data_IF_973202026736
#
_entry.id   IF_973202026736
#
_cell.length_a   1.000
_cell.length_b   1.000
_cell.length_c   1.000
_cell.angle_alpha   90.00
_cell.angle_beta   90.00
_cell.angle_gamma   90.00
#
_symmetry.space_group_name_H-M   'P 1'
#
loop_
_entity.id
_entity.type
_entity.pdbx_description
1 polymer ?
#
# COMPACT_ATOMS: atom_id res chain seq x y z
N UNK A 1 17.74 2.47 55.10
CA UNK A 1 16.72 2.83 53.81
C UNK A 1 15.69 4.28 54.35
N UNK A 2 15.88 5.04 53.47
CA UNK A 2 15.44 6.10 53.30
C UNK A 2 14.06 6.35 52.84
N UNK A 3 13.09 6.99 53.81
CA UNK A 3 11.79 6.49 53.33
C UNK A 3 11.40 7.82 52.21
N UNK A 4 10.00 7.16 51.63
CA UNK A 4 9.55 7.91 50.59
C UNK A 4 8.68 9.48 50.80
N UNK A 5 8.53 9.42 52.23
CA UNK A 5 7.80 10.33 52.72
C UNK A 5 7.84 11.60 52.92
N UNK A 6 9.31 11.83 52.28
CA UNK A 6 9.84 13.49 52.79
C UNK A 6 9.99 14.36 51.22
N UNK A 7 9.49 13.48 50.57
CA UNK A 7 9.09 14.80 49.08
C UNK A 7 8.19 15.76 49.61
N UNK A 8 8.39 17.11 49.57
CA UNK A 8 7.87 18.57 49.65
C UNK A 8 6.60 18.37 48.38
N UNK A 9 5.24 19.11 48.60
CA UNK A 9 4.93 19.53 47.38
C UNK A 9 5.62 20.02 46.53
N UNK A 10 6.61 21.08 46.87
CA UNK A 10 7.21 22.04 46.26
C UNK A 10 8.31 21.60 45.05
N UNK A 11 9.27 20.32 45.34
CA UNK A 11 9.66 19.02 44.78
C UNK A 11 8.67 18.77 44.00
N UNK A 12 7.39 18.26 43.99
CA UNK A 12 6.91 17.42 43.05
C UNK A 12 6.36 18.38 41.89
N UNK A 13 6.44 19.23 42.76
CA UNK A 13 5.57 20.72 41.31
C UNK A 13 6.74 21.23 40.74
N UNK A 14 8.20 21.23 41.08
CA UNK A 14 9.36 21.77 40.70
C UNK A 14 9.76 20.23 39.19
N UNK A 15 9.21 19.30 39.51
CA UNK A 15 9.61 18.05 39.06
C UNK A 15 8.30 17.97 37.54
N UNK A 16 7.50 18.87 37.22
CA UNK A 16 6.40 18.35 36.55
C UNK A 16 7.50 19.53 35.24
N UNK A 17 7.00 18.77 34.09
CA UNK A 17 6.71 20.18 32.88
C UNK A 17 6.53 21.34 33.02
N UNK A 18 6.96 22.10 31.96
CA UNK A 18 6.63 23.23 32.17
C UNK A 18 5.44 23.94 31.72
N UNK A 19 5.06 22.95 30.40
CA UNK A 19 3.52 23.32 29.64
C UNK A 19 2.38 22.48 31.14
N UNK A 20 2.63 21.52 31.81
CA UNK A 20 1.88 20.80 32.87
C UNK A 20 1.93 21.79 33.97
N UNK A 21 3.12 22.54 34.50
CA UNK A 21 3.02 23.59 35.37
C UNK A 21 1.58 25.12 35.02
N UNK A 22 2.05 25.46 33.71
CA UNK A 22 1.49 26.13 32.97
C UNK A 22 -0.24 26.02 33.11
N UNK A 23 -0.15 24.23 32.89
CA UNK A 23 -1.77 23.96 32.42
C UNK A 23 -2.04 24.16 34.25
N UNK A 24 -1.33 23.95 34.94
CA UNK A 24 -1.96 23.92 36.50
C UNK A 24 -2.22 25.78 36.93
N UNK A 25 -1.28 26.21 36.47
CA UNK A 25 -1.74 28.05 36.81
C UNK A 25 -2.98 28.14 36.64
N UNK A 26 -3.15 28.04 35.22
CA UNK A 26 -3.53 28.59 34.15
C UNK A 26 -5.34 27.81 35.14
N UNK A 27 -5.84 27.06 34.70
CA UNK A 27 -6.66 26.18 36.14
C UNK A 27 -7.04 26.46 37.39
N UNK A 28 -6.05 27.52 37.64
CA UNK A 28 -6.08 28.09 39.06
C UNK A 28 -5.31 27.39 40.20
N UNK A 29 -5.01 25.60 39.67
CA UNK A 29 -4.19 24.73 40.76
C UNK A 29 -2.78 25.11 40.55
N UNK A 30 -2.14 26.32 41.11
CA UNK A 30 -1.31 26.45 40.84
C UNK A 30 -0.43 26.17 42.26
N UNK A 31 0.55 26.40 42.54
CA UNK A 31 1.63 26.04 44.04
C UNK A 31 0.69 26.07 45.51
N UNK A 32 0.25 27.49 45.10
CA UNK A 32 -0.52 27.72 46.74
C UNK A 32 -1.43 27.09 46.99
N UNK A 33 -2.31 26.46 46.10
CA UNK A 33 -3.50 25.31 46.03
C UNK A 33 -3.69 24.41 46.73
N UNK A 34 -2.28 23.67 45.62
CA UNK A 34 -1.77 22.85 45.84
C UNK A 34 -1.49 22.38 47.10
N UNK A 35 -0.47 23.45 48.33
CA UNK A 35 -0.13 23.46 49.73
C UNK A 35 -1.46 23.44 50.24
N UNK A 36 -2.24 23.97 50.11
CA UNK A 36 -4.16 24.14 50.87
C UNK A 36 -4.42 22.95 51.28
N UNK A 37 -4.21 22.55 49.61
CA UNK A 37 -4.84 20.34 49.82
C UNK A 37 -3.81 20.17 50.10
N UNK A 38 -2.67 19.89 50.62
CA UNK A 38 -1.97 19.58 51.01
C UNK A 38 -1.80 19.19 52.38
N UNK A 39 -1.93 20.58 53.21
CA UNK A 39 -2.47 20.62 54.59
C UNK A 39 -3.91 20.08 55.29
N UNK A 40 -4.75 19.52 54.42
CA UNK A 40 -5.72 18.74 54.18
C UNK A 40 -5.70 17.53 54.79
N UNK A 41 -6.58 16.69 55.56
CA UNK A 41 -6.58 15.34 55.87
C UNK A 41 -6.07 14.76 54.58
N UNK A 42 -5.21 13.59 54.80
CA UNK A 42 -4.91 13.09 53.42
C UNK A 42 -4.79 13.72 51.99
N UNK A 43 -4.16 14.71 52.51
CA UNK A 43 -4.05 16.12 51.00
C UNK A 43 -2.74 15.60 50.44
N UNK A 44 -1.44 14.59 50.77
CA UNK A 44 -0.70 14.83 49.92
C UNK A 44 -1.16 13.61 48.96
N UNK A 45 -1.95 12.72 49.46
CA UNK A 45 -2.19 11.68 48.29
C UNK A 45 -3.07 12.08 47.41
N UNK A 46 -4.08 13.36 47.64
CA UNK A 46 -4.75 14.04 46.70
C UNK A 46 -4.01 14.83 45.48
N UNK A 47 -2.87 14.78 46.11
CA UNK A 47 -1.88 16.19 45.00
C UNK A 47 -1.05 15.10 44.35
N UNK A 48 -0.47 14.20 45.36
CA UNK A 48 -0.10 13.00 44.13
C UNK A 48 -0.67 12.93 42.93
N UNK A 49 -2.25 11.93 43.61
CA UNK A 49 -3.08 12.22 42.31
C UNK A 49 -3.40 13.20 41.38
N UNK A 50 -3.02 14.35 41.62
CA UNK A 50 -3.11 15.55 40.65
C UNK A 50 -2.28 15.88 39.81
N UNK A 51 -1.16 15.63 40.60
CA UNK A 51 0.24 15.62 39.55
C UNK A 51 0.74 14.87 38.66
N UNK A 52 0.10 13.54 39.51
CA UNK A 52 0.18 12.19 38.53
C UNK A 52 -0.71 12.41 37.03
N UNK A 53 -1.72 12.75 37.16
CA UNK A 53 -2.56 13.09 35.97
C UNK A 53 -1.66 13.72 34.84
N UNK A 54 -1.22 15.59 35.59
CA UNK A 54 -0.83 15.76 34.72
C UNK A 54 1.14 15.63 34.01
N UNK A 55 1.62 15.18 34.71
CA UNK A 55 3.05 14.09 34.40
C UNK A 55 2.69 12.71 33.59
N UNK A 56 1.75 12.16 33.87
CA UNK A 56 0.76 11.39 32.67
C UNK A 56 0.54 11.91 31.20
N UNK A 57 -0.15 13.00 31.38
CA UNK A 57 -0.56 13.77 30.34
C UNK A 57 0.28 14.39 29.12
N UNK A 58 1.47 14.75 30.58
CA UNK A 58 2.74 15.77 29.59
C UNK A 58 3.87 15.21 29.27
N UNK A 59 3.60 13.45 28.81
CA UNK A 59 4.60 12.92 28.73
C UNK A 59 4.27 12.84 27.45
N UNK A 60 4.93 13.92 26.65
CA UNK A 60 4.67 13.78 24.92
C UNK A 60 4.94 12.14 24.03
N UNK A 61 4.26 11.83 24.20
CA UNK A 61 4.63 9.97 23.81
C UNK A 61 5.18 9.55 22.78
N UNK A 62 6.53 9.57 23.68
CA UNK A 62 7.93 9.46 23.04
C UNK A 62 6.96 8.51 21.39
N UNK A 63 7.55 8.88 20.13
CA UNK A 63 7.31 7.43 19.90
C UNK A 63 8.01 6.09 19.70
N UNK A 64 7.69 5.14 21.03
CA UNK A 64 8.24 4.17 21.48
C UNK A 64 7.62 3.44 22.67
N UNK A 65 6.78 4.10 23.44
CA UNK A 65 6.98 3.32 24.70
C UNK A 65 5.76 2.84 24.24
N UNK A 66 4.62 2.40 24.30
CA UNK A 66 3.75 1.38 23.92
C UNK A 66 4.18 -0.58 23.64
N UNK A 67 5.11 -0.89 24.17
CA UNK A 67 5.67 -1.87 25.22
C UNK A 67 4.91 -2.78 25.52
N UNK A 68 3.49 -3.30 25.02
CA UNK A 68 2.60 -4.32 25.32
C UNK A 68 3.12 -5.19 23.74
N UNK A 69 2.97 -6.33 24.15
CA UNK A 69 3.35 -7.72 23.20
C UNK A 69 3.99 -7.19 22.09
N UNK A 70 5.24 -6.54 21.82
CA UNK A 70 6.11 -6.14 20.72
C UNK A 70 5.86 -6.34 19.32
N UNK A 71 6.02 -7.85 19.59
CA UNK A 71 6.48 -8.88 18.38
C UNK A 71 4.97 -8.74 17.15
N UNK A 72 4.01 -9.27 17.40
CA UNK A 72 2.74 -9.11 17.19
C UNK A 72 2.43 -8.24 16.46
N UNK A 73 2.12 -6.83 17.17
CA UNK A 73 1.64 -5.47 16.60
C UNK A 73 2.22 -5.09 15.79
N UNK A 74 3.54 -5.55 15.19
CA UNK A 74 4.55 -4.58 14.40
C UNK A 74 4.78 -5.40 12.77
N UNK A 75 4.09 -6.40 13.11
CA UNK A 75 3.87 -7.44 11.68
C UNK A 75 2.71 -6.65 10.82
N UNK A 76 1.35 -6.84 12.15
CA UNK A 76 -0.15 -6.81 11.50
C UNK A 76 -0.05 -5.50 10.12
N UNK A 77 0.40 -4.28 10.82
CA UNK A 77 0.03 -3.51 9.54
C UNK A 77 0.94 -3.49 8.29
N UNK A 78 2.25 -4.10 8.10
CA UNK A 78 2.51 -4.64 6.94
C UNK A 78 1.78 -5.63 6.35
N UNK A 79 1.45 -6.71 6.79
CA UNK A 79 0.42 -7.95 6.51
C UNK A 79 -0.49 -7.17 6.03
N UNK A 80 -1.58 -6.36 6.44
CA UNK A 80 -2.66 -5.56 6.31
C UNK A 80 -2.24 -4.70 4.69
N UNK A 81 -1.16 -4.65 4.44
CA UNK A 81 -0.92 -3.14 3.84
C UNK A 81 -0.46 -4.13 2.36
N UNK A 82 0.07 -5.82 2.84
CA UNK A 82 0.17 -6.39 1.65
C UNK A 82 -1.02 -7.20 1.21
N UNK A 83 -2.07 -7.69 2.40
CA UNK A 83 -3.38 -7.70 1.81
C UNK A 83 -4.55 -6.94 1.26
N UNK A 84 -4.34 -5.99 1.40
CA UNK A 84 -5.14 -5.30 0.85
C UNK A 84 -4.26 -4.89 -1.02
N UNK A 85 -3.21 -4.59 -0.41
CA UNK A 85 -2.92 -4.49 -2.42
C UNK A 85 -2.88 -5.70 -3.24
N UNK A 86 -3.12 -6.80 -2.34
CA UNK A 86 -3.11 -8.32 -3.55
C UNK A 86 -4.60 -8.47 -3.42
N UNK A 87 -5.36 -8.43 -2.42
CA UNK A 87 -6.80 -8.29 -2.71
C UNK A 87 -7.22 -7.27 -3.74
N UNK A 88 -7.03 -5.87 -3.67
CA UNK A 88 -6.74 -4.76 -5.01
C UNK A 88 -6.34 -5.54 -6.35
N UNK A 89 -5.31 -5.86 -6.82
CA UNK A 89 -4.94 -6.31 -7.51
C UNK A 89 -5.88 -7.63 -8.02
N UNK A 90 -6.28 -8.24 -7.45
CA UNK A 90 -7.15 -9.48 -7.68
C UNK A 90 -8.58 -8.45 -8.51
N UNK A 91 -9.12 -7.71 -7.25
CA UNK A 91 -9.89 -7.02 -7.86
C UNK A 91 -10.25 -6.49 -8.58
N UNK A 92 -9.24 -5.63 -8.96
CA UNK A 92 -8.73 -4.89 -10.43
C UNK A 92 -8.89 -5.90 -11.82
N UNK A 93 -7.92 -7.58 -11.52
CA UNK A 93 -8.08 -7.99 -12.71
C UNK A 93 -9.24 -8.66 -12.94
N UNK A 94 -10.33 -9.06 -11.88
CA UNK A 94 -11.32 -9.51 -11.87
C UNK A 94 -12.06 -8.62 -12.85
N UNK A 95 -12.66 -7.60 -12.34
CA UNK A 95 -13.12 -6.20 -12.96
C UNK A 95 -12.88 -5.78 -14.42
N UNK A 96 -11.56 -6.76 -14.82
CA UNK A 96 -11.56 -6.20 -16.32
C UNK A 96 -12.36 -7.29 -17.21
N UNK A 97 -12.56 -8.65 -16.37
CA UNK A 97 -13.81 -9.28 -17.43
C UNK A 97 -15.20 -9.22 -17.29
N UNK A 98 -15.65 -8.16 -16.96
CA UNK A 98 -16.66 -7.88 -16.26
C UNK A 98 -17.31 -6.39 -17.14
N UNK A 99 -16.16 -5.51 -16.53
CA UNK A 99 -16.58 -3.66 -17.09
C UNK A 99 -15.53 -3.14 -18.19
N UNK A 100 -14.87 -4.18 -19.06
CA UNK A 100 -13.56 -3.73 -19.77
C UNK A 100 -12.65 -3.04 -19.90
N UNK A 101 -12.03 -2.70 -19.91
CA UNK A 101 -10.04 -2.12 -19.89
C UNK A 101 -10.58 -0.62 -19.23
N UNK A 102 -11.61 0.22 -19.53
CA UNK A 102 -11.65 1.74 -19.02
C UNK A 102 -12.24 1.87 -17.84
N UNK A 103 -13.15 1.02 -17.97
CA UNK A 103 -13.77 0.88 -15.98
C UNK A 103 -12.83 0.19 -14.96
N UNK A 104 -12.03 -1.39 -15.46
CA UNK A 104 -11.06 -1.96 -14.48
C UNK A 104 -9.85 -0.51 -13.99
N UNK A 105 -9.65 0.31 -14.79
CA UNK A 105 -8.68 1.09 -14.08
C UNK A 105 -8.86 2.16 -13.12
N UNK A 106 -10.26 2.38 -13.32
CA UNK A 106 -11.25 3.42 -12.06
C UNK A 106 -11.16 2.64 -10.90
N UNK A 107 -11.79 1.14 -10.96
CA UNK A 107 -11.15 0.14 -9.94
C UNK A 107 -9.98 0.02 -9.45
N UNK A 108 -8.84 0.00 -10.38
CA UNK A 108 -7.73 -0.84 -9.79
C UNK A 108 -7.30 1.50 -8.92
N UNK A 109 -7.79 1.98 -9.41
CA UNK A 109 -7.31 3.55 -8.64
C UNK A 109 -8.00 3.98 -7.50
N UNK A 110 -9.17 3.15 -7.42
CA UNK A 110 -10.01 3.51 -6.05
C UNK A 110 -9.57 2.28 -5.04
N UNK A 111 -9.01 0.80 -5.60
CA UNK A 111 -8.46 0.16 -4.87
C UNK A 111 -6.99 0.66 -4.22
N UNK A 112 -6.50 1.79 -5.15
CA UNK A 112 -4.95 2.19 -4.77
C UNK A 112 -5.11 3.21 -3.96
N UNK A 113 -6.32 3.85 -3.39
CA UNK A 113 -6.93 5.00 -2.54
C UNK A 113 -6.66 3.88 -1.36
N UNK A 114 -7.18 2.45 -1.28
CA UNK A 114 -7.04 1.98 0.03
C UNK A 114 -5.53 1.33 0.54
N UNK A 115 -4.83 1.52 -0.62
CA UNK A 115 -3.30 0.61 -0.41
C UNK A 115 -2.45 2.19 0.36
N UNK A 116 -3.05 3.19 -0.12
CA UNK A 116 -1.65 4.47 0.06
C UNK A 116 -2.63 4.26 1.66
N UNK A 117 -4.43 4.79 2.36
CA UNK A 117 -4.31 4.73 3.57
C UNK A 117 -3.64 3.55 4.30
N UNK A 118 -3.68 2.32 3.31
CA UNK A 118 -2.71 1.14 4.45
C UNK A 118 -1.54 1.32 4.76
N UNK A 119 -1.22 2.29 3.91
CA UNK A 119 0.52 2.66 3.69
C UNK A 119 0.88 3.71 4.62
N UNK A 120 -0.37 4.19 5.00
CA UNK A 120 -0.08 5.58 6.18
C UNK A 120 -0.45 4.81 7.46
N UNK A 121 -1.24 3.64 7.31
CA UNK A 121 -1.28 3.45 9.00
C UNK A 121 -0.31 2.21 9.40
N UNK A 122 0.87 1.80 8.54
CA UNK A 122 2.44 1.51 8.69
C UNK A 122 2.92 2.53 9.53
N UNK A 123 3.48 2.01 10.55
CA UNK A 123 4.55 2.38 11.52
C UNK A 123 6.32 3.32 10.46
N UNK A 124 6.41 4.04 11.12
CA UNK A 124 7.83 4.56 10.24
C UNK A 124 9.18 3.87 10.73
N UNK A 125 9.82 2.94 10.82
CA UNK A 125 11.14 2.33 10.71
C UNK A 125 12.35 3.44 10.30
N UNK A 126 13.33 3.38 10.65
CA UNK A 126 14.21 3.32 9.74
C UNK A 126 14.59 2.77 8.55
N UNK A 127 14.33 3.16 7.44
CA UNK A 127 14.15 1.59 6.58
C UNK A 127 12.37 1.45 5.87
N UNK A 128 12.01 1.31 6.59
CA UNK A 128 10.40 1.35 6.60
C UNK A 128 9.61 2.03 5.37
N UNK A 129 10.11 3.25 5.63
CA UNK A 129 9.10 4.51 4.70
C UNK A 129 9.69 4.24 2.90
N UNK A 130 10.44 3.42 2.60
CA UNK A 130 11.27 3.39 1.31
C UNK A 130 10.54 2.34 1.19
N UNK A 131 10.54 1.01 1.80
CA UNK A 131 9.96 -0.07 1.35
C UNK A 131 8.00 -0.08 1.16
N UNK A 132 7.54 1.02 2.18
CA UNK A 132 6.17 1.04 2.46
C UNK A 132 5.85 1.94 0.31
N UNK A 133 6.84 3.00 0.53
CA UNK A 133 6.86 3.58 -0.84
C UNK A 133 6.89 2.38 -1.78
N UNK A 134 7.88 2.17 -2.31
CA UNK A 134 7.99 0.93 -3.25
C UNK A 134 6.69 -0.11 -3.08
N UNK A 135 6.02 -0.60 -1.76
CA UNK A 135 4.93 -1.34 -2.25
C UNK A 135 3.84 -0.58 -2.84
N UNK A 136 3.73 0.75 -2.83
CA UNK A 136 2.56 1.54 -3.46
C UNK A 136 3.01 1.41 -4.99
N UNK A 137 4.58 1.92 -4.67
CA UNK A 137 4.37 2.01 -6.39
C UNK A 137 4.38 0.34 -7.11
N UNK A 138 4.80 -1.00 -6.71
CA UNK A 138 4.55 -1.99 -7.01
C UNK A 138 3.82 -2.02 -7.50
N UNK A 139 2.45 -1.76 -6.56
CA UNK A 139 1.24 -1.77 -6.68
C UNK A 139 0.48 -1.03 -8.10
N UNK A 140 0.99 0.36 -8.13
CA UNK A 140 0.82 1.52 -8.98
C UNK A 140 0.81 0.39 -10.52
N UNK A 141 2.26 0.39 -10.55
CA UNK A 141 2.91 -0.36 -11.79
C UNK A 141 2.03 -1.85 -12.16
N UNK A 142 1.83 -2.23 -11.40
CA UNK A 142 0.69 -3.77 -11.77
C UNK A 142 -0.45 -3.55 -12.24
N UNK A 143 -1.43 -2.23 -11.80
CA UNK A 143 -2.34 -1.72 -11.94
C UNK A 143 -2.37 -1.62 -13.66
N UNK A 144 -1.27 -0.84 -13.84
CA UNK A 144 -0.91 0.14 -15.01
C UNK A 144 -1.23 -0.90 -16.11
N UNK A 145 0.25 -1.77 -16.20
CA UNK A 145 0.40 -2.98 -16.61
C UNK A 145 -0.79 -3.57 -16.73
N UNK A 146 -1.44 -4.67 -16.45
CA UNK A 146 -2.62 -5.12 -16.05
C UNK A 146 -4.00 -4.42 -16.94
N UNK A 147 -4.10 -3.18 -16.85
CA UNK A 147 -4.86 -2.19 -17.39
C UNK A 147 -4.44 -2.10 -19.11
N UNK A 148 -3.34 -2.34 -19.41
CA UNK A 148 -2.21 -2.51 -20.82
C UNK A 148 -3.07 -3.50 -21.32
N UNK A 149 -2.45 -4.83 -20.24
CA UNK A 149 -2.23 -6.50 -20.79
C UNK A 149 -3.87 -6.53 -20.87
N UNK A 150 -4.87 -5.93 -20.64
CA UNK A 150 -6.40 -6.67 -20.19
C UNK A 150 -6.57 -7.55 -21.42
N UNK A 151 -6.77 -6.61 -22.60
CA UNK A 151 -7.53 -7.55 -23.73
C UNK A 151 -6.52 -8.73 -23.86
N UNK A 152 -5.45 -8.77 -24.02
CA UNK A 152 -4.41 -9.94 -23.78
C UNK A 152 -4.75 -10.66 -23.02
N UNK A 153 -4.95 -10.97 -21.58
CA UNK A 153 -5.02 -11.26 -20.76
C UNK A 153 -6.31 -12.59 -21.45
N UNK A 154 -7.54 -11.04 -21.30
CA UNK A 154 -9.16 -11.28 -21.59
C UNK A 154 -9.04 -12.35 -22.57
N UNK A 155 -8.96 -12.17 -23.90
CA UNK A 155 -8.60 -13.03 -25.06
C UNK A 155 -8.10 -14.60 -24.68
N UNK A 156 -6.99 -14.97 -24.07
CA UNK A 156 -6.32 -15.63 -23.59
C UNK A 156 -7.26 -16.50 -22.89
N UNK A 157 -7.89 -16.39 -21.81
CA UNK A 157 -8.91 -17.06 -21.21
C UNK A 157 -10.28 -16.75 -21.70
N UNK A 158 -11.00 -16.01 -22.18
CA UNK A 158 -12.54 -16.54 -22.79
C UNK A 158 -12.47 -16.06 -24.53
N UNK A 159 -11.01 -15.82 -25.15
CA UNK A 159 -11.48 -15.87 -26.53
C UNK A 159 -12.10 -17.09 -27.04
N UNK A 160 -12.29 -16.84 -28.12
CA UNK A 160 -12.67 -18.06 -28.79
C UNK A 160 -11.44 -18.06 -30.09
N UNK A 161 -11.37 -19.22 -30.74
CA UNK A 161 -10.17 -19.26 -32.09
C UNK A 161 -11.19 -19.48 -32.89
N UNK A 162 -11.43 -18.61 -33.63
CA UNK A 162 -11.81 -18.70 -35.06
C UNK A 162 -11.47 -18.26 -36.46
N UNK A 163 -12.10 -19.12 -37.48
CA UNK A 163 -11.31 -18.83 -38.97
C UNK A 163 -11.56 -17.34 -39.32
N UNK A 164 -10.86 -16.82 -39.54
CA UNK A 164 -11.24 -15.02 -40.31
C UNK A 164 -10.46 -14.59 -41.51
N UNK A 165 -11.16 -14.14 -42.00
CA UNK A 165 -10.49 -13.55 -43.63
C UNK A 165 -9.95 -12.09 -43.60
N UNK A 166 -8.70 -12.14 -43.89
CA UNK A 166 -7.81 -11.05 -43.96
C UNK A 166 -8.59 -9.80 -44.79
N UNK A 167 -8.77 -8.82 -44.59
CA UNK A 167 -9.29 -7.38 -45.39
C UNK A 167 -8.71 -6.65 -45.47
N UNK A 168 -8.85 -5.68 -46.87
CA UNK A 168 -7.83 -4.58 -46.91
C UNK A 168 -8.05 -3.51 -45.59
N UNK A 169 -6.43 -3.57 -45.31
CA UNK A 169 -6.12 -2.72 -43.77
C UNK A 169 -6.98 -1.39 -44.01
N UNK A 170 -7.53 -0.35 -42.99
CA UNK A 170 -7.50 0.73 -42.62
C UNK A 170 -5.97 1.54 -42.30
N UNK A 171 -6.07 2.71 -43.01
CA UNK A 171 -5.07 3.79 -42.67
C UNK A 171 -5.68 5.40 -41.50
N UNK A 172 -5.31 5.13 -40.07
CA UNK A 172 -4.96 5.98 -39.57
C UNK A 172 -4.27 6.82 -39.56
N UNK A 173 -4.91 8.44 -39.56
CA UNK A 173 -3.38 9.34 -39.24
C UNK A 173 -3.09 9.26 -37.69
N UNK A 174 -2.14 9.28 -37.04
CA UNK A 174 -2.27 9.30 -35.86
C UNK A 174 -0.74 9.91 -35.48
N UNK A 175 -0.77 11.13 -34.78
CA UNK A 175 1.10 11.79 -34.30
C UNK A 175 1.36 12.27 -35.42
N UNK A 176 0.84 13.05 -36.40
CA UNK A 176 1.63 13.30 -37.99
C UNK A 176 2.26 12.08 -38.71
N UNK A 177 1.60 10.93 -38.75
CA UNK A 177 2.03 9.35 -39.37
C UNK A 177 0.91 8.92 -39.45
N UNK A 178 1.42 7.74 -40.66
CA UNK A 178 0.18 7.23 -41.38
C UNK A 178 0.28 5.93 -40.99
N UNK A 179 -0.62 5.37 -39.93
CA UNK A 179 -0.74 4.04 -39.37
C UNK A 179 -1.34 3.26 -40.22
N UNK A 180 -0.87 1.91 -39.94
CA UNK A 180 -2.00 1.15 -41.13
C UNK A 180 -2.15 0.20 -39.77
N UNK A 181 -3.53 -0.93 -39.86
CA UNK A 181 -4.30 -1.53 -38.89
C UNK A 181 -4.90 -2.50 -39.46
N UNK A 182 -4.74 -3.45 -39.61
CA UNK A 182 -5.14 -4.59 -39.89
C UNK A 182 -6.59 -4.86 -39.80
N UNK A 183 -7.52 -5.58 -40.61
CA UNK A 183 -8.98 -5.64 -40.19
C UNK A 183 -8.80 -7.34 -40.97
N UNK A 184 -9.68 -7.68 -39.99
CA UNK A 184 -10.47 -9.20 -40.26
C UNK A 184 -11.70 -9.12 -40.36
N UNK A 185 -12.48 -9.66 -41.36
CA UNK A 185 -13.97 -10.20 -41.67
C UNK A 185 -13.89 -11.76 -40.83
N UNK A 186 -15.21 -11.30 -39.71
CA UNK A 186 -15.02 -12.78 -39.18
C UNK A 186 -16.51 -13.31 -39.90
N UNK A 187 -16.67 -14.94 -39.36
CA UNK A 187 -17.52 -15.81 -39.97
C UNK A 187 -19.09 -15.30 -40.01
N UNK A 188 -19.58 -14.42 -39.42
CA UNK A 188 -20.84 -13.54 -39.00
C UNK A 188 -20.53 -12.41 -40.73
N UNK A 189 -19.32 -12.44 -41.10
CA UNK A 189 -19.49 -10.80 -41.87
C UNK A 189 -18.85 -9.55 -41.60
N UNK A 190 -18.91 -9.85 -40.25
CA UNK A 190 -18.30 -8.46 -39.30
C UNK A 190 -16.94 -8.13 -39.57
N UNK A 191 -16.86 -6.83 -40.00
CA UNK A 191 -15.06 -6.61 -40.06
C UNK A 191 -14.56 -5.59 -39.23
N UNK A 192 -14.00 -6.38 -38.68
CA UNK A 192 -12.88 -5.81 -36.96
C UNK A 192 -11.41 -5.56 -37.20
N UNK A 193 -11.27 -4.60 -36.55
CA UNK A 193 -9.59 -4.04 -36.46
C UNK A 193 -8.94 -4.95 -35.44
N UNK A 194 -8.00 -5.48 -36.05
CA UNK A 194 -6.85 -6.01 -35.14
C UNK A 194 -6.66 -5.33 -33.84
N UNK A 195 -6.42 -5.75 -32.44
CA UNK A 195 -5.72 -4.66 -31.53
C UNK A 195 -4.58 -4.89 -31.84
N UNK A 196 -3.17 -5.65 -31.79
CA UNK A 196 -1.74 -6.13 -32.48
C UNK A 196 -1.74 -5.81 -33.81
N UNK A 197 -1.21 -4.85 -34.55
CA UNK A 197 -0.92 -4.88 -35.78
C UNK A 197 1.00 -5.55 -36.04
N UNK A 198 0.89 -6.82 -35.04
CA UNK A 198 2.06 -7.55 -35.62
C UNK A 198 2.79 -8.32 -36.62
N UNK A 199 2.05 -8.55 -38.08
CA UNK A 199 2.29 -8.49 -39.44
C UNK A 199 1.44 -7.73 -40.18
N UNK A 200 2.47 -7.76 -41.62
CA UNK A 200 1.91 -6.87 -43.09
C UNK A 200 0.66 -7.84 -43.18
N UNK A 201 -0.55 -7.17 -43.36
CA UNK A 201 -1.76 -7.59 -43.54
C UNK A 201 -2.01 -7.25 -45.30
N UNK A 202 -1.40 -6.32 -45.68
CA UNK A 202 -1.57 -5.77 -46.79
C UNK A 202 -1.13 -6.96 -48.23
N UNK A 203 -0.47 -7.63 -48.10
CA UNK A 203 0.15 -8.92 -48.81
C UNK A 203 -0.77 -10.35 -48.71
N UNK A 204 -1.95 -10.04 -47.39
CA UNK A 204 -2.52 -11.36 -47.24
C UNK A 204 -4.13 -11.30 -47.76
N UNK A 205 -4.50 -9.79 -48.06
CA UNK A 205 -5.90 -9.58 -48.41
C UNK A 205 -6.53 -10.85 -48.86
N UNK A 206 -7.87 -11.12 -48.34
CA UNK A 206 -8.61 -12.42 -48.74
C UNK A 206 -8.20 -13.97 -48.10
N UNK A 207 -7.09 -13.54 -47.76
CA UNK A 207 -6.39 -14.83 -47.04
C UNK A 207 -7.59 -15.55 -45.61
N UNK A 208 -7.49 -17.18 -45.91
CA UNK A 208 -7.82 -17.29 -44.54
C UNK A 208 -6.98 -17.24 -42.99
N UNK A 209 -6.82 -16.79 -42.03
CA UNK A 209 -5.72 -16.74 -40.93
C UNK A 209 -6.94 -17.69 -39.43
N UNK A 210 -6.41 -18.10 -38.34
CA UNK A 210 -6.85 -18.03 -37.23
C UNK A 210 -6.91 -16.49 -36.87
N UNK A 211 -8.07 -16.46 -36.11
CA UNK A 211 -8.26 -15.28 -35.00
C UNK A 211 -9.11 -15.49 -33.69
N UNK A 212 -8.19 -14.77 -32.93
CA UNK A 212 -9.28 -15.27 -31.81
C UNK A 212 -10.30 -13.84 -31.28
N UNK A 213 -11.08 -14.17 -30.78
CA UNK A 213 -12.31 -13.41 -30.73
C UNK A 213 -12.91 -13.14 -29.28
N UNK A 214 -13.31 -12.25 -28.99
CA UNK A 214 -14.39 -11.99 -27.90
C UNK A 214 -15.65 -11.97 -27.95
N UNK A 215 -16.22 -13.45 -27.65
CA UNK A 215 -17.68 -13.69 -28.16
C UNK A 215 -18.73 -12.69 -27.05
N UNK A 216 -18.57 -11.82 -26.38
CA UNK A 216 -19.36 -10.31 -26.17
C UNK A 216 -18.91 -9.29 -26.55
N UNK A 217 -17.71 -9.14 -27.44
CA UNK A 217 -17.22 -8.10 -28.67
C UNK A 217 -17.14 -6.89 -27.49
N UNK A 218 -16.52 -7.25 -26.83
CA UNK A 218 -15.79 -5.84 -25.74
C UNK A 218 -14.19 -5.70 -26.29
N UNK A 219 -13.74 -6.82 -26.72
CA UNK A 219 -12.60 -6.37 -27.20
C UNK A 219 -12.06 -6.53 -28.54
N UNK A 220 -11.64 -5.99 -29.19
CA UNK A 220 -10.73 -6.58 -30.84
C UNK A 220 -10.03 -8.06 -31.05
N UNK A 221 -10.50 -8.21 -32.23
CA UNK A 221 -10.17 -10.03 -32.20
C UNK A 221 -8.56 -9.28 -32.60
N UNK A 222 -7.41 -10.77 -31.95
CA UNK A 222 -6.36 -10.96 -31.77
C UNK A 222 -6.10 -11.76 -33.38
N UNK A 223 -5.21 -11.36 -34.42
CA UNK A 223 -4.37 -12.53 -35.59
C UNK A 223 -3.74 -13.31 -35.14
N UNK A 224 -3.84 -14.49 -34.87
CA UNK A 224 -3.57 -15.44 -34.15
C UNK A 224 -3.94 -16.29 -33.64
N UNK A 225 -3.12 -17.51 -33.12
CA UNK A 225 -3.29 -18.00 -31.95
C UNK A 225 -3.42 -18.02 -30.54
N UNK A 226 -4.44 -18.79 -29.64
CA UNK A 226 -4.17 -18.27 -28.27
C UNK A 226 -2.40 -18.06 -27.67
N UNK A 227 -1.89 -18.81 -28.23
CA UNK A 227 -0.34 -19.20 -27.87
C UNK A 227 0.23 -18.04 -28.08
N UNK A 228 -0.09 -17.13 -29.26
CA UNK A 228 0.66 -16.52 -29.92
C UNK A 228 0.63 -14.87 -28.88
N UNK A 229 -0.41 -15.11 -27.94
CA UNK A 229 -0.95 -13.76 -26.75
C UNK A 229 0.11 -13.82 -25.62
N UNK A 230 0.57 -12.90 -25.54
CA UNK A 230 1.23 -12.67 -23.94
C UNK A 230 2.83 -12.72 -24.22
N UNK A 231 3.85 -12.82 -25.51
CA UNK A 231 4.90 -13.20 -25.68
C UNK A 231 5.42 -11.44 -25.68
N UNK A 232 5.63 -10.81 -24.73
CA UNK A 232 5.67 -9.38 -24.54
C UNK A 232 6.89 -8.69 -23.47
N UNK A 233 7.21 -7.70 -23.34
CA UNK A 233 8.32 -7.24 -22.31
C UNK A 233 7.30 -6.83 -20.98
N UNK A 234 6.17 -6.42 -21.13
CA UNK A 234 5.45 -6.83 -20.00
C UNK A 234 5.03 -7.44 -19.28
N UNK A 235 5.12 -8.84 -19.77
CA UNK A 235 5.11 -10.29 -18.57
C UNK A 235 6.69 -10.11 -17.43
N UNK A 236 7.48 -9.56 -18.29
CA UNK A 236 8.75 -9.39 -16.89
C UNK A 236 8.76 -8.38 -16.28
N UNK A 237 8.32 -7.22 -16.71
CA UNK A 237 7.75 -6.19 -15.69
C UNK A 237 6.76 -6.66 -14.40
N UNK A 238 5.60 -7.11 -15.12
CA UNK A 238 4.46 -7.61 -14.35
C UNK A 238 5.12 -8.37 -12.99
N UNK A 239 5.87 -9.79 -13.55
CA UNK A 239 7.16 -10.34 -12.47
C UNK A 239 7.78 -9.52 -11.86
N UNK A 240 8.40 -8.78 -12.16
CA UNK A 240 8.89 -7.98 -11.13
C UNK A 240 8.62 -7.09 -9.85
N UNK A 241 7.37 -6.52 -10.70
CA UNK A 241 6.59 -5.33 -9.36
C UNK A 241 5.70 -6.72 -8.61
N UNK A 242 5.10 -7.70 -9.41
CA UNK A 242 4.74 -8.99 -8.00
C UNK A 242 5.57 -9.09 -7.17
N UNK A 243 7.04 -9.04 -7.76
CA UNK A 243 8.15 -9.64 -6.69
C UNK A 243 8.26 -8.86 -6.04
N UNK A 244 8.23 -7.09 -6.25
CA UNK A 244 8.10 -6.56 -4.95
C UNK A 244 7.37 -6.30 -4.46
N UNK A 245 6.39 -6.50 -4.37
CA UNK A 245 5.31 -6.53 -3.78
C UNK A 245 4.75 -7.17 -2.58
N UNK A 246 5.35 -8.37 -3.34
CA UNK A 246 5.67 -9.56 -1.88
C UNK A 246 6.79 -9.68 -0.98
N UNK A 247 7.78 -9.16 -1.64
CA UNK A 247 8.78 -9.22 -0.68
C UNK A 247 9.17 -7.70 0.07
N UNK A 248 8.68 -6.69 -0.40
CA UNK A 248 9.30 -5.95 0.62
C UNK A 248 8.19 -5.56 1.91
N UNK A 249 7.10 -6.33 2.03
CA UNK A 249 6.61 -6.42 3.56
C UNK A 249 6.96 -7.64 4.20
N UNK A 250 7.38 -8.47 3.41
CA UNK A 250 7.67 -9.42 4.67
C UNK A 250 9.61 -9.09 4.32
N UNK A 251 10.17 -8.49 3.63
CA UNK A 251 11.52 -7.73 4.25
C UNK A 251 11.85 -6.95 5.93
N UNK A 252 10.57 -6.28 5.80
CA UNK A 252 10.08 -5.48 6.72
C UNK A 252 9.50 -6.11 7.87
N UNK A 253 8.73 -7.33 7.63
CA UNK A 253 8.26 -8.04 8.53
C UNK A 253 9.59 -8.76 8.96
N UNK A 254 10.44 -9.23 8.97
CA UNK A 254 11.56 -9.83 8.94
C UNK A 254 12.51 -9.06 9.72
N UNK A 255 13.19 -7.91 9.17
CA UNK A 255 13.91 -6.76 9.83
C UNK A 255 13.11 -6.83 11.47
N UNK A 256 12.13 -6.21 11.35
CA UNK A 256 11.49 -5.89 12.47
C UNK A 256 11.51 -6.89 13.78
N UNK A 257 11.45 -7.96 13.23
CA UNK A 257 12.19 -9.55 14.69
C UNK A 257 13.11 -9.07 14.89
N UNK A 258 14.16 -8.54 14.07
CA UNK A 258 15.49 -8.77 14.13
C UNK A 258 16.08 -7.62 15.42
N UNK A 259 15.87 -6.46 15.49
CA UNK A 259 16.42 -5.45 16.27
C UNK A 259 16.80 -6.20 17.65
N UNK A 260 18.18 -6.53 17.72
CA UNK A 260 18.54 -7.02 19.11
C UNK A 260 18.30 -6.05 20.76
N UNK A 261 17.71 -6.85 21.09
CA UNK A 261 17.79 -6.00 22.49
C UNK A 261 18.75 -5.56 23.01
N UNK A 262 18.96 -3.91 22.74
CA UNK A 262 19.67 -3.63 23.53
C UNK A 262 20.50 -3.81 24.90
N UNK A 263 20.79 -4.55 25.24
CA UNK A 263 21.76 -4.58 26.14
C UNK A 263 21.20 -3.48 27.03
N UNK A 264 20.54 -3.04 28.38
CA UNK A 264 20.65 -1.87 29.05
C UNK A 264 21.30 -2.85 30.44
N UNK A 265 22.54 -3.55 30.20
CA UNK A 265 23.49 -4.17 31.28
C UNK A 265 24.41 -3.30 31.25
N UNK A 266 24.94 -3.00 32.43
CA UNK A 266 26.74 -2.25 32.66
C UNK A 266 26.69 -1.09 32.40
N UNK A 267 26.67 0.16 33.04
CA UNK A 267 27.38 0.62 34.00
C UNK A 267 27.03 1.61 34.80
N UNK A 268 25.69 0.99 35.73
CA UNK A 268 25.70 1.43 37.38
C UNK A 268 26.06 0.32 38.27
N UNK A 269 27.39 0.11 38.94
CA UNK A 269 27.64 -0.15 40.02
C UNK A 269 29.00 -0.49 39.99
N UNK A 270 29.55 0.46 40.58
CA UNK A 270 31.10 0.64 41.13
C UNK A 270 31.41 1.48 42.10
N UNK A 271 30.30 1.36 43.34
CA UNK A 271 31.15 1.62 44.78
C UNK A 271 32.28 1.54 45.52
N UNK A 272 33.04 2.84 46.06
CA UNK A 272 34.07 2.33 47.45
C UNK A 272 35.10 2.43 46.78
N UNK A 273 36.16 3.33 46.73
CA UNK A 273 37.03 3.28 47.87
C UNK A 273 37.48 4.95 47.75
#
# INVERSE_FOLDING_TARGET
MASEDERTVDDLFAELPEDGRRTLEEIGMGLPELRRIADGEGGMRRVRGVLSEFTAKSDPRRPGDDEGPARRTAVWPWMRLLVVAVAGCVVCLLSTLVLGSGLSLLVGVLCGVGVILAALGTRASHGGLALRWLTVAAYFVLVFVASYTSQEWYLQLRGVEQTAIITAPSHQWAHGTRQTHCRVRLQDGSVHQVFHNREDCADRVGAKSTAVVDPSGHYRPFLGSKSDIGDTAETAVSLGAAAVLLLAPACAAVVGRVRPRRNIIDRAGGTTT
#
